data_IF_843219156899
#
_entry.id   IF_843219156899
#
_cell.length_a   1.000
_cell.length_b   1.000
_cell.length_c   1.000
_cell.angle_alpha   90.00
_cell.angle_beta   90.00
_cell.angle_gamma   90.00
#
_symmetry.space_group_name_H-M   'P 1'
#
loop_
_entity.id
_entity.type
_entity.pdbx_description
1 polymer ?
#
# COMPACT_ATOMS: atom_id res chain seq x y z
N UNK A 1 38.45 -0.37 20.70
CA UNK A 1 38.29 -0.47 18.73
C UNK A 1 37.59 -1.90 18.63
N UNK A 2 37.00 -1.88 17.21
CA UNK A 2 36.89 -2.97 16.52
C UNK A 2 37.54 -4.15 16.35
N UNK A 3 37.65 -5.00 15.78
CA UNK A 3 35.95 -5.59 15.25
C UNK A 3 36.15 -7.08 15.30
N UNK A 4 35.23 -8.09 15.45
CA UNK A 4 34.63 -9.35 15.15
C UNK A 4 34.04 -9.38 14.24
N UNK A 5 34.12 -10.48 13.04
CA UNK A 5 33.75 -11.02 12.12
C UNK A 5 32.90 -11.76 12.33
N UNK A 6 31.41 -11.82 12.15
CA UNK A 6 30.61 -12.68 11.76
C UNK A 6 30.04 -12.63 10.35
N UNK A 7 30.60 -14.02 9.81
CA UNK A 7 30.54 -14.76 8.13
C UNK A 7 29.57 -15.11 8.51
N UNK A 8 28.20 -14.81 7.85
CA UNK A 8 26.72 -15.84 7.24
C UNK A 8 27.17 -16.41 6.20
N UNK A 9 27.24 -17.28 5.67
CA UNK A 9 27.99 -18.40 4.82
C UNK A 9 26.01 -18.44 3.97
N UNK A 10 25.47 -17.63 3.18
CA UNK A 10 24.42 -18.08 2.13
C UNK A 10 24.62 -16.74 1.32
N UNK A 11 25.43 -16.66 0.42
CA UNK A 11 26.39 -15.83 -0.36
C UNK A 11 26.48 -15.52 -1.27
N UNK A 12 26.52 -16.77 -2.55
CA UNK A 12 26.72 -17.42 -3.68
C UNK A 12 25.49 -16.59 -4.50
N UNK A 13 24.37 -17.26 -4.40
CA UNK A 13 23.38 -17.28 -5.28
C UNK A 13 22.28 -15.77 -5.64
N UNK A 14 22.53 -14.96 -4.42
CA UNK A 14 22.06 -13.98 -4.12
C UNK A 14 22.70 -12.86 -4.96
N UNK A 15 24.13 -12.92 -4.70
CA UNK A 15 24.90 -11.62 -5.39
C UNK A 15 24.63 -11.99 -6.70
N UNK A 16 24.47 -13.15 -7.68
CA UNK A 16 24.53 -13.20 -8.86
C UNK A 16 23.36 -12.67 -9.04
N UNK A 17 21.83 -13.20 -8.75
CA UNK A 17 20.36 -12.44 -9.00
C UNK A 17 20.81 -10.95 -8.92
N UNK A 18 21.11 -10.66 -7.65
CA UNK A 18 20.76 -9.27 -7.74
C UNK A 18 22.09 -8.09 -8.96
N UNK A 19 23.14 -8.67 -9.45
CA UNK A 19 23.84 -8.32 -10.29
C UNK A 19 23.00 -8.07 -11.85
N UNK A 20 22.08 -9.75 -11.78
CA UNK A 20 21.25 -9.67 -12.86
C UNK A 20 20.25 -8.39 -12.91
N UNK A 21 19.65 -8.40 -11.75
CA UNK A 21 18.58 -7.89 -12.08
C UNK A 21 18.98 -6.15 -12.09
N UNK A 22 20.27 -6.04 -11.67
CA UNK A 22 21.11 -4.38 -11.70
C UNK A 22 21.11 -4.23 -13.31
N UNK A 23 21.24 -4.87 -13.87
CA UNK A 23 22.15 -5.03 -15.17
C UNK A 23 20.64 -5.14 -15.79
N UNK A 24 19.87 -5.82 -15.70
CA UNK A 24 18.24 -5.71 -16.12
C UNK A 24 17.50 -4.55 -16.25
N UNK A 25 17.97 -3.69 -15.06
CA UNK A 25 17.65 -2.65 -14.77
C UNK A 25 18.63 -1.25 -15.03
N UNK A 26 19.85 -1.21 -15.84
CA UNK A 26 21.10 -0.34 -16.27
C UNK A 26 20.45 0.95 -16.91
N UNK A 27 19.33 0.82 -17.90
CA UNK A 27 18.87 1.99 -18.12
C UNK A 27 17.56 1.61 -18.93
N UNK A 28 16.96 2.07 -20.10
CA UNK A 28 15.97 2.26 -20.76
C UNK A 28 15.65 1.46 -22.11
N UNK A 29 17.31 1.48 -22.46
CA UNK A 29 17.78 0.93 -23.60
C UNK A 29 17.73 -0.58 -23.30
N UNK A 30 18.28 -0.97 -22.21
CA UNK A 30 18.03 -2.17 -21.30
C UNK A 30 16.81 -2.84 -21.43
N UNK A 31 16.43 -1.88 -20.71
CA UNK A 31 14.34 -2.24 -20.29
C UNK A 31 14.29 -2.57 -21.90
N UNK A 32 14.00 -2.11 -22.68
CA UNK A 32 13.71 -2.26 -24.06
C UNK A 32 13.87 -3.45 -24.68
N UNK A 33 14.96 -3.70 -24.17
CA UNK A 33 15.74 -4.88 -24.78
C UNK A 33 15.56 -6.38 -24.50
N UNK A 34 15.32 -6.34 -23.28
CA UNK A 34 14.58 -7.90 -22.86
C UNK A 34 12.91 -8.11 -23.14
N UNK A 35 12.38 -6.57 -23.34
CA UNK A 35 10.75 -6.52 -23.11
C UNK A 35 10.34 -6.93 -24.01
N UNK A 36 11.38 -6.81 -25.30
CA UNK A 36 10.55 -7.15 -26.43
C UNK A 36 10.99 -9.25 -26.59
N UNK A 37 11.38 -9.61 -25.72
CA UNK A 37 11.62 -10.77 -25.60
C UNK A 37 10.32 -11.27 -24.56
N UNK A 38 9.14 -10.67 -24.77
CA UNK A 38 7.99 -11.07 -23.63
C UNK A 38 7.57 -12.36 -23.05
N UNK A 39 7.85 -13.32 -23.78
CA UNK A 39 7.23 -15.18 -23.84
C UNK A 39 7.99 -15.58 -22.33
N UNK A 40 9.36 -14.71 -22.61
CA UNK A 40 10.25 -15.33 -20.94
C UNK A 40 10.38 -14.84 -20.00
N UNK A 41 9.76 -13.21 -20.24
CA UNK A 41 9.55 -12.89 -18.96
C UNK A 41 7.89 -12.84 -18.08
N UNK A 42 7.04 -13.55 -19.07
CA UNK A 42 5.72 -13.96 -18.06
C UNK A 42 5.58 -15.46 -17.23
N UNK A 43 6.88 -16.03 -17.73
CA UNK A 43 7.65 -17.00 -16.64
C UNK A 43 8.44 -16.87 -15.74
N UNK A 44 8.42 -15.45 -15.45
CA UNK A 44 9.48 -15.03 -14.11
C UNK A 44 9.05 -15.61 -12.65
N UNK A 45 9.68 -15.89 -12.18
CA UNK A 45 9.87 -16.73 -10.73
C UNK A 45 9.48 -15.18 -9.93
N UNK A 46 7.98 -15.46 -8.98
CA UNK A 46 7.68 -14.22 -8.28
C UNK A 46 8.57 -13.46 -7.61
N UNK A 47 9.14 -13.88 -7.01
CA UNK A 47 10.61 -12.84 -5.91
C UNK A 47 11.48 -12.39 -6.96
N UNK A 48 11.87 -13.29 -7.98
CA UNK A 48 12.38 -12.19 -9.26
C UNK A 48 11.68 -11.02 -10.07
N UNK A 49 10.60 -11.66 -10.21
CA UNK A 49 9.67 -10.52 -11.19
C UNK A 49 9.73 -8.97 -9.81
N UNK A 50 9.15 -9.44 -8.58
CA UNK A 50 8.90 -8.57 -7.55
C UNK A 50 10.30 -8.03 -7.64
N UNK A 51 12.04 -8.56 -7.37
CA UNK A 51 12.92 -8.06 -6.83
C UNK A 51 13.11 -6.80 -7.94
N UNK A 52 12.94 -7.23 -9.37
CA UNK A 52 13.19 -6.20 -10.86
C UNK A 52 12.34 -5.59 -10.77
N UNK A 53 10.85 -5.37 -10.69
CA UNK A 53 9.72 -4.43 -10.34
C UNK A 53 10.22 -3.25 -9.61
N UNK A 54 10.84 -3.69 -8.45
CA UNK A 54 10.72 -3.03 -7.43
C UNK A 54 12.71 -1.93 -7.96
N UNK A 55 13.51 -2.72 -8.14
CA UNK A 55 14.75 -1.87 -9.03
C UNK A 55 14.21 -1.17 -9.86
N UNK A 56 13.44 -1.52 -11.00
CA UNK A 56 12.85 -0.70 -12.18
C UNK A 56 12.21 0.64 -11.47
N UNK A 57 11.57 0.35 -10.44
CA UNK A 57 10.60 1.75 -9.69
C UNK A 57 11.85 2.54 -8.88
N UNK A 58 12.73 1.84 -8.42
CA UNK A 58 13.89 2.64 -6.98
C UNK A 58 14.77 2.95 -8.25
N UNK A 59 14.65 2.80 -10.05
CA UNK A 59 15.66 3.67 -10.92
C UNK A 59 14.65 4.78 -12.40
N UNK A 60 13.12 4.69 -11.70
CA UNK A 60 12.40 5.38 -12.29
C UNK A 60 12.35 5.30 -13.99
N UNK A 61 12.90 3.68 -14.39
CA UNK A 61 12.56 3.42 -15.48
C UNK A 61 11.44 2.27 -15.67
N UNK A 62 10.32 2.29 -14.87
CA UNK A 62 8.84 1.75 -14.85
C UNK A 62 7.62 2.89 -16.47
N UNK A 63 6.97 2.52 -16.57
CA UNK A 63 6.25 2.92 -17.68
C UNK A 63 4.83 2.22 -17.80
N UNK A 64 3.62 2.53 -17.49
CA UNK A 64 2.17 1.93 -17.93
C UNK A 64 2.47 0.56 -18.76
N UNK A 65 2.62 0.48 -19.88
CA UNK A 65 2.81 -0.81 -20.28
C UNK A 65 3.95 -1.66 -20.45
N UNK A 66 5.18 -1.52 -19.40
CA UNK A 66 6.28 -2.39 -18.88
C UNK A 66 5.08 -3.23 -17.88
N UNK A 67 4.18 -2.92 -17.29
CA UNK A 67 3.24 -3.47 -15.87
C UNK A 67 3.03 -4.89 -16.68
N UNK A 68 2.36 -4.70 -17.93
CA UNK A 68 1.59 -6.15 -18.48
C UNK A 68 2.89 -7.32 -18.23
N UNK A 69 4.01 -7.07 -18.11
CA UNK A 69 5.42 -8.07 -17.77
C UNK A 69 5.07 -8.60 -16.32
N UNK A 70 4.67 -7.96 -15.92
CA UNK A 70 4.24 -8.68 -14.50
C UNK A 70 3.05 -8.76 -13.51
N UNK A 71 2.11 -8.68 -14.74
CA UNK A 71 0.73 -9.23 -14.24
C UNK A 71 0.12 -10.62 -13.74
N UNK A 72 1.39 -11.22 -13.87
CA UNK A 72 0.64 -12.75 -13.63
C UNK A 72 2.27 -13.81 -12.94
N UNK A 73 2.91 -12.93 -12.30
CA UNK A 73 3.76 -13.13 -11.50
C UNK A 73 3.98 -11.91 -9.75
N UNK A 74 3.91 -10.54 -10.43
CA UNK A 74 4.29 -9.73 -8.98
C UNK A 74 3.00 -10.01 -7.94
N UNK A 75 3.28 -9.85 -6.86
CA UNK A 75 2.39 -9.79 -5.64
C UNK A 75 2.22 -8.98 -5.03
N UNK A 76 3.24 -7.67 -4.98
CA UNK A 76 3.78 -6.33 -4.51
C UNK A 76 4.22 -5.09 -5.49
N UNK A 77 3.67 -4.52 -5.44
CA UNK A 77 3.93 -3.03 -6.42
C UNK A 77 3.69 -1.96 -5.34
N UNK A 78 5.02 -1.20 -5.53
CA UNK A 78 4.58 0.08 -4.76
C UNK A 78 5.75 0.70 -5.90
N UNK A 79 4.54 1.94 -6.04
CA UNK A 79 4.80 3.31 -6.73
C UNK A 79 4.86 4.36 -6.03
N UNK A 80 4.49 4.47 -4.49
CA UNK A 80 4.76 5.72 -3.50
C UNK A 80 5.89 6.61 -4.24
N UNK A 81 5.20 7.78 -4.53
CA UNK A 81 5.87 8.84 -4.92
C UNK A 81 6.02 9.37 -6.54
N UNK A 82 5.48 8.35 -7.22
CA UNK A 82 5.73 8.55 -8.72
C UNK A 82 4.27 9.41 -8.98
N UNK A 83 4.79 10.87 -9.47
CA UNK A 83 4.19 11.66 -9.56
C UNK A 83 3.85 11.40 -11.09
N UNK A 84 3.97 10.09 -12.08
CA UNK A 84 3.96 10.34 -13.00
C UNK A 84 2.10 9.17 -13.43
N UNK A 85 2.41 8.34 -12.35
CA UNK A 85 0.92 7.58 -11.64
C UNK A 85 -0.22 7.75 -12.12
N UNK A 86 -1.14 7.86 -12.81
CA UNK A 86 -2.32 7.96 -13.41
C UNK A 86 -3.57 6.90 -13.38
N UNK A 87 -4.83 7.05 -14.02
CA UNK A 87 -5.96 6.51 -14.29
C UNK A 87 -5.27 5.26 -15.66
N UNK A 88 -4.37 5.33 -16.13
CA UNK A 88 -3.80 4.27 -17.32
C UNK A 88 -2.72 3.50 -16.73
N UNK A 89 -2.50 3.96 -15.76
CA UNK A 89 -1.02 2.73 -14.69
C UNK A 89 -2.51 2.20 -13.90
N UNK A 90 -3.18 2.93 -13.36
CA UNK A 90 -4.03 1.79 -12.77
C UNK A 90 -4.95 0.30 -13.33
N UNK A 91 -5.51 1.04 -14.56
CA UNK A 91 -6.00 0.45 -15.66
C UNK A 91 -5.13 -0.95 -15.86
N UNK A 92 -3.85 -1.04 -15.95
CA UNK A 92 -2.92 -2.11 -15.80
C UNK A 92 -2.58 -2.97 -15.01
N UNK A 93 -2.50 -1.92 -13.66
CA UNK A 93 -2.61 -2.76 -12.52
C UNK A 93 -3.75 -3.78 -11.84
N UNK A 94 -5.13 -2.86 -12.34
CA UNK A 94 -6.65 -3.46 -12.43
C UNK A 94 -6.49 -4.90 -12.75
N UNK A 95 -5.70 -5.68 -14.11
CA UNK A 95 -5.35 -6.82 -14.64
C UNK A 95 -4.33 -7.34 -13.76
N UNK A 96 -3.91 -7.28 -13.02
CA UNK A 96 -2.95 -8.45 -12.15
C UNK A 96 -3.70 -9.34 -11.55
N UNK A 97 -3.06 -10.86 -11.60
CA UNK A 97 -3.82 -11.76 -10.96
C UNK A 97 -3.79 -12.24 -9.89
N UNK A 98 -2.56 -12.20 -9.23
CA UNK A 98 -1.86 -12.10 -7.74
C UNK A 98 -1.63 -11.21 -7.51
N UNK A 99 -1.94 -9.88 -7.19
CA UNK A 99 -1.70 -8.65 -6.81
C UNK A 99 -1.92 -8.24 -5.60
N UNK A 100 -1.37 -8.41 -4.12
CA UNK A 100 -1.81 -8.47 -2.67
C UNK A 100 -1.46 -7.08 -1.86
N UNK A 101 -0.33 -6.58 -2.22
CA UNK A 101 0.12 -5.36 -1.83
C UNK A 101 0.22 -4.18 -2.87
N UNK A 102 -0.59 -3.16 -3.06
CA UNK A 102 -0.66 -1.83 -3.52
C UNK A 102 0.02 -0.71 -2.78
N UNK A 103 1.26 -0.18 -3.16
CA UNK A 103 1.24 1.01 -2.72
C UNK A 103 1.22 2.21 -3.27
N UNK A 104 0.40 3.53 -3.35
CA UNK A 104 0.42 4.27 -4.19
C UNK A 104 0.67 5.79 -3.26
N UNK A 105 1.18 5.44 -2.07
CA UNK A 105 0.76 6.80 -1.40
C UNK A 105 1.79 8.32 -1.99
N UNK A 106 1.26 9.61 -1.93
CA UNK A 106 1.75 10.82 -2.60
C UNK A 106 1.68 10.65 -4.01
N UNK A 107 0.82 9.76 -4.65
CA UNK A 107 0.64 9.69 -5.86
C UNK A 107 -0.33 11.00 -6.55
N UNK A 108 -0.31 11.83 -7.18
CA UNK A 108 -0.93 13.47 -6.88
C UNK A 108 -2.06 13.16 -8.20
N UNK A 109 -1.34 12.14 -9.09
CA UNK A 109 -2.43 12.08 -10.24
C UNK A 109 -3.17 10.67 -10.68
N UNK A 110 -3.43 10.14 -8.85
CA UNK A 110 -4.65 9.36 -9.03
C UNK A 110 -5.83 9.94 -9.07
N UNK A 111 -6.93 9.59 -9.08
CA UNK A 111 -8.56 9.96 -9.10
C UNK A 111 -9.54 8.71 -8.70
N UNK A 112 -10.48 9.43 -8.62
CA UNK A 112 -11.60 8.47 -8.28
C UNK A 112 -11.57 7.39 -9.62
N UNK A 113 -11.91 8.11 -10.79
CA UNK A 113 -12.04 7.31 -11.57
C UNK A 113 -10.85 6.36 -11.99
N UNK A 114 -9.76 6.29 -11.27
CA UNK A 114 -8.33 5.76 -11.69
C UNK A 114 -8.20 4.48 -10.81
N UNK A 115 -8.91 4.40 -9.40
CA UNK A 115 -9.29 3.45 -8.52
C UNK A 115 -10.75 2.77 -8.83
N UNK A 116 -11.16 2.83 -9.72
CA UNK A 116 -12.15 2.65 -10.52
C UNK A 116 -11.57 1.24 -10.65
N UNK A 117 -10.68 1.20 -11.79
CA UNK A 117 -9.98 -0.27 -12.13
C UNK A 117 -9.20 -1.19 -11.39
N UNK A 118 -9.54 -0.93 -10.23
CA UNK A 118 -8.94 -1.66 -9.17
C UNK A 118 -9.98 -2.48 -8.48
N UNK A 119 -11.84 -2.07 -8.82
CA UNK A 119 -12.58 -2.71 -8.34
C UNK A 119 -12.78 -4.18 -8.75
N UNK A 120 -13.72 -4.88 -7.37
CA UNK A 120 -13.45 -6.79 -7.46
C UNK A 120 -12.56 -7.39 -7.26
N UNK A 121 -10.96 -6.34 -7.33
CA UNK A 121 -9.99 -7.26 -7.63
C UNK A 121 -10.35 -8.44 -5.88
N UNK A 122 -10.10 -9.49 -5.69
CA UNK A 122 -10.05 -10.35 -4.94
C UNK A 122 -8.98 -10.82 -4.46
N UNK A 123 -7.40 -10.55 -4.92
CA UNK A 123 -6.48 -10.92 -4.21
C UNK A 123 -6.19 -9.91 -3.39
N UNK A 124 -6.32 -8.48 -3.30
CA UNK A 124 -5.61 -7.68 -2.85
C UNK A 124 -5.91 -7.32 -1.33
N UNK A 125 -4.49 -7.37 -0.41
CA UNK A 125 -4.95 -7.32 0.44
C UNK A 125 -4.54 -5.89 1.77
N UNK A 126 -3.60 -5.38 0.74
CA UNK A 126 -2.95 -4.40 1.37
C UNK A 126 -3.34 -3.06 0.33
N UNK A 127 -3.75 -1.98 0.29
CA UNK A 127 -3.78 -0.49 -0.39
C UNK A 127 -3.80 0.52 0.34
N UNK A 128 -2.22 1.38 -0.12
CA UNK A 128 -1.91 2.26 0.21
C UNK A 128 -2.25 3.58 -0.87
N UNK A 129 -3.01 4.44 -0.14
CA UNK A 129 -3.60 5.80 -0.97
C UNK A 129 -3.73 7.01 -0.15
N UNK A 130 -2.48 6.94 1.10
CA UNK A 130 -2.22 7.90 1.73
C UNK A 130 -1.95 8.94 1.00
N UNK A 131 -1.89 10.33 1.31
CA UNK A 131 -1.96 11.85 0.85
C UNK A 131 -2.51 12.20 -0.59
N UNK A 132 -3.30 10.82 -1.34
CA UNK A 132 -3.80 10.81 -2.48
C UNK A 132 -5.11 12.19 -2.48
N UNK A 133 -5.05 13.60 -2.76
CA UNK A 133 -6.03 14.49 -2.09
C UNK A 133 -6.89 14.23 -2.70
N UNK A 134 -6.64 13.55 -4.34
CA UNK A 134 -7.99 13.69 -5.08
C UNK A 134 -9.06 12.53 -5.20
N UNK A 135 -8.44 11.24 -4.00
CA UNK A 135 -9.67 10.53 -3.48
C UNK A 135 -10.75 10.78 -1.99
N UNK A 136 -11.47 11.04 -2.79
CA UNK A 136 -13.18 11.05 -2.15
C UNK A 136 -13.70 9.75 -1.09
N UNK A 137 -14.43 10.37 -1.13
CA UNK A 137 -15.53 9.11 -0.85
C UNK A 137 -16.25 8.85 -2.26
N UNK A 138 -16.25 9.37 -3.25
CA UNK A 138 -16.36 8.32 -4.76
C UNK A 138 -15.42 7.19 -4.90
N UNK A 139 -14.25 7.86 -4.63
CA UNK A 139 -13.22 6.81 -4.98
C UNK A 139 -13.27 5.69 -3.89
N UNK A 140 -14.04 5.81 -2.50
CA UNK A 140 -14.17 4.98 -1.51
C UNK A 140 -15.61 3.62 -2.08
N UNK A 141 -16.52 4.05 -2.90
CA UNK A 141 -17.17 3.93 -3.43
C UNK A 141 -16.90 1.67 -4.28
N UNK A 142 -15.90 2.40 -4.96
CA UNK A 142 -15.02 1.24 -5.53
C UNK A 142 -14.18 0.04 -5.06
N UNK A 143 -13.25 1.27 -4.18
CA UNK A 143 -12.42 0.39 -3.16
C UNK A 143 -12.86 -0.68 -1.91
N UNK A 144 -14.87 -0.59 -1.67
CA UNK A 144 -14.86 -1.29 -0.66
C UNK A 144 -15.60 -2.60 -1.83
N UNK A 145 -15.53 -2.50 -2.79
CA UNK A 145 -15.87 -3.56 -3.50
C UNK A 145 -15.18 -4.66 -3.50
N UNK A 146 -13.48 -4.41 -3.14
CA UNK A 146 -12.15 -5.21 -2.73
C UNK A 146 -12.12 -5.89 -1.20
N UNK A 147 -13.53 -7.05 -1.56
CA UNK A 147 -13.77 -7.82 -0.28
C UNK A 147 -12.29 -8.35 0.45
N UNK A 148 -11.79 -8.75 -0.35
CA UNK A 148 -10.02 -9.43 0.13
C UNK A 148 -9.38 -8.28 1.43
N UNK A 149 -9.32 -7.15 1.38
CA UNK A 149 -8.75 -5.64 1.48
C UNK A 149 -8.54 -6.70 3.42
N UNK A 150 -7.27 -6.21 3.75
CA UNK A 150 -6.98 -7.01 5.10
C UNK A 150 -6.39 -5.34 5.93
N UNK A 151 -5.52 -4.56 5.11
CA UNK A 151 -5.39 -2.98 5.23
C UNK A 151 -5.21 -1.97 4.41
N UNK A 152 -5.58 -1.17 4.90
CA UNK A 152 -6.31 0.35 4.10
C UNK A 152 -6.08 1.55 4.62
N UNK A 153 -4.63 1.97 4.00
CA UNK A 153 -4.33 3.21 4.99
C UNK A 153 -4.71 4.15 3.41
N UNK A 154 -5.55 5.78 3.97
CA UNK A 154 -6.30 6.69 3.52
C UNK A 154 -5.80 8.08 4.51
N UNK A 155 -4.53 8.31 5.13
CA UNK A 155 -4.25 9.12 5.55
C UNK A 155 -4.02 10.54 4.52
N UNK A 156 -4.51 11.55 5.30
CA UNK A 156 -4.25 12.68 4.13
C UNK A 156 -5.34 12.60 3.47
N UNK A 157 -6.11 12.47 3.17
CA UNK A 157 -7.30 12.23 2.08
C UNK A 157 -8.20 13.06 2.26
N UNK A 158 -9.30 13.38 1.09
CA UNK A 158 -10.35 14.00 1.19
C UNK A 158 -11.47 13.14 1.21
N UNK A 159 -11.58 12.80 2.68
CA UNK A 159 -12.78 11.57 2.62
C UNK A 159 -13.49 12.25 3.79
N UNK A 160 -14.55 12.07 4.06
CA UNK A 160 -15.90 12.94 4.86
C UNK A 160 -16.35 11.24 5.70
N UNK A 161 -17.14 11.76 6.52
CA UNK A 161 -17.64 11.01 7.54
C UNK A 161 -18.55 9.66 6.57
N UNK A 162 -19.13 10.24 5.43
CA UNK A 162 -19.91 9.37 4.50
C UNK A 162 -18.69 8.08 4.08
N UNK A 163 -17.59 8.71 3.85
CA UNK A 163 -16.90 7.80 3.20
C UNK A 163 -16.09 6.57 3.98
N UNK A 164 -16.14 6.87 4.90
CA UNK A 164 -15.49 6.34 6.52
C UNK A 164 -16.75 5.37 6.56
N UNK A 165 -18.17 5.98 6.68
CA UNK A 165 -19.50 4.58 7.30
C UNK A 165 -19.50 3.81 5.68
N UNK A 166 -18.62 3.95 4.17
CA UNK A 166 -18.91 2.84 3.49
C UNK A 166 -17.28 2.04 3.84
N UNK A 167 -16.32 2.52 4.12
CA UNK A 167 -15.34 1.71 4.61
C UNK A 167 -15.77 0.41 6.09
N UNK A 168 -17.31 0.71 6.76
CA UNK A 168 -17.55 -0.18 7.56
C UNK A 168 -18.13 -1.90 6.37
N UNK A 169 -18.40 -1.57 5.53
CA UNK A 169 -18.83 -2.71 4.71
C UNK A 169 -17.84 -3.70 4.75
N UNK A 170 -16.44 -3.24 4.95
CA UNK A 170 -15.35 -4.46 4.61
C UNK A 170 -14.86 -5.49 5.73
N UNK A 171 -15.72 -6.37 5.90
CA UNK A 171 -15.28 -7.35 6.75
C UNK A 171 -13.69 -7.83 7.64
N UNK A 172 -13.09 -7.94 6.44
CA UNK A 172 -11.74 -8.27 6.55
C UNK A 172 -10.59 -7.36 6.57
N UNK A 173 -11.20 -6.35 7.30
CA UNK A 173 -10.29 -5.38 7.18
C UNK A 173 -9.85 -5.46 8.84
N UNK A 174 -8.33 -5.66 8.46
CA UNK A 174 -7.83 -6.05 10.40
C UNK A 174 -7.26 -4.38 10.71
N UNK A 175 -6.22 -3.19 9.74
CA UNK A 175 -5.90 -2.57 9.88
C UNK A 175 -6.66 -1.09 8.81
N UNK A 176 -6.87 -0.41 9.50
CA UNK A 176 -7.28 1.41 8.71
C UNK A 176 -6.52 2.40 9.61
N UNK A 177 -6.05 2.86 8.50
CA UNK A 177 -5.41 4.60 8.58
C UNK A 177 -5.93 5.65 7.98
N UNK A 178 -6.63 7.03 9.08
CA UNK A 178 -7.35 7.88 8.77
C UNK A 178 -6.52 9.16 8.98
N UNK A 179 -5.45 8.63 9.51
CA UNK A 179 -4.89 10.09 10.16
C UNK A 179 -4.97 11.09 9.29
N UNK A 180 -5.19 13.00 9.86
CA UNK A 180 -5.18 13.98 8.77
C UNK A 180 -6.60 13.90 8.32
N UNK A 181 -7.47 12.83 8.31
CA UNK A 181 -8.73 13.92 7.07
C UNK A 181 -9.67 14.16 8.62
N UNK A 182 -10.59 15.26 8.25
CA UNK A 182 -11.34 16.25 8.81
C UNK A 182 -12.52 15.04 9.32
N UNK A 183 -13.00 14.37 10.13
CA UNK A 183 -14.49 13.75 10.83
C UNK A 183 -14.67 14.53 12.12
N UNK A 184 -16.07 14.08 12.21
CA UNK A 184 -16.88 14.44 13.08
C UNK A 184 -16.79 13.14 13.84
N UNK A 185 -17.44 13.96 15.52
CA UNK A 185 -17.63 12.32 16.73
C UNK A 185 -18.25 11.68 16.19
N UNK A 186 -19.79 11.55 15.33
CA UNK A 186 -20.14 10.62 14.91
C UNK A 186 -19.46 9.65 14.54
N UNK A 187 -18.26 9.42 13.61
CA UNK A 187 -17.80 8.74 12.76
C UNK A 187 -16.92 7.79 13.68
N UNK A 188 -16.46 8.33 14.67
CA UNK A 188 -15.71 8.17 15.95
C UNK A 188 -16.31 6.85 16.21
N UNK A 189 -17.67 6.77 16.72
CA UNK A 189 -18.55 6.33 17.18
C UNK A 189 -19.00 5.19 16.36
N UNK A 190 -19.31 5.09 14.75
CA UNK A 190 -19.51 3.94 14.02
C UNK A 190 -18.37 3.29 13.97
N UNK A 191 -16.88 3.73 13.86
CA UNK A 191 -15.82 3.15 14.19
C UNK A 191 -15.06 2.64 15.03
N UNK A 192 -15.87 2.69 16.43
CA UNK A 192 -15.85 1.94 17.20
C UNK A 192 -16.69 0.44 17.72
N UNK A 193 -17.82 0.62 16.35
CA UNK A 193 -18.80 -0.62 15.96
C UNK A 193 -17.33 -2.22 15.37
N UNK A 194 -16.98 -0.88 14.27
CA UNK A 194 -15.91 -2.06 13.69
C UNK A 194 -14.75 -2.27 14.39
N UNK A 195 -14.51 -1.38 15.52
CA UNK A 195 -13.24 -1.54 16.47
C UNK A 195 -13.28 -2.68 17.52
N UNK A 196 -14.49 -3.58 17.65
CA UNK A 196 -14.89 -4.41 18.39
C UNK A 196 -14.29 -5.63 17.35
N UNK A 197 -14.35 -5.60 16.04
CA UNK A 197 -13.40 -6.73 15.13
C UNK A 197 -12.36 -6.11 15.33
N UNK A 198 -11.62 -5.06 14.93
CA UNK A 198 -10.71 -4.48 14.90
C UNK A 198 -9.54 -4.24 15.89
N UNK A 199 -9.79 -3.93 17.16
CA UNK A 199 -9.38 -4.31 18.29
C UNK A 199 -7.96 -5.09 18.47
N UNK A 200 -7.98 -6.10 17.88
CA UNK A 200 -6.82 -7.22 17.91
C UNK A 200 -5.94 -6.27 17.03
N UNK A 201 -5.96 -5.57 16.55
CA UNK A 201 -4.85 -5.26 15.15
C UNK A 201 -4.70 -3.23 14.97
N UNK A 202 -4.42 -2.61 15.72
CA UNK A 202 -3.96 -1.36 15.99
C UNK A 202 -4.97 -0.35 14.38
N UNK A 203 -5.59 0.68 15.11
CA UNK A 203 -6.46 1.96 14.87
C UNK A 203 -5.39 3.26 15.15
N UNK A 204 -4.40 3.25 14.16
CA UNK A 204 -3.76 4.71 14.28
C UNK A 204 -4.31 6.12 14.08
N UNK A 205 -5.34 6.79 14.97
CA UNK A 205 -6.14 7.89 14.93
C UNK A 205 -4.84 8.82 15.13
N UNK A 206 -3.70 9.00 15.38
CA UNK A 206 -2.46 9.86 16.11
C UNK A 206 -2.84 11.65 15.39
N UNK A 207 -3.88 11.90 14.67
CA UNK A 207 -4.28 13.08 13.61
C UNK A 207 -5.61 13.42 13.41
N UNK A 208 -6.56 13.02 13.92
CA UNK A 208 -8.07 13.30 13.13
C UNK A 208 -8.21 14.41 14.42
N UNK A 209 -8.76 15.26 13.79
CA UNK A 209 -9.03 17.61 14.00
C UNK A 209 -10.35 17.40 14.71
N UNK A 210 -10.99 16.07 15.33
CA UNK A 210 -12.07 15.96 16.05
C UNK A 210 -11.89 17.14 17.22
N UNK A 211 -12.48 18.33 17.01
CA UNK A 211 -12.92 19.46 18.41
C UNK A 211 -13.49 18.99 19.12
N UNK A 212 -14.11 17.70 19.57
CA UNK A 212 -14.81 17.52 20.99
C UNK A 212 -13.96 16.19 21.53
N UNK A 213 -12.91 15.30 21.16
CA UNK A 213 -12.72 14.39 21.52
C UNK A 213 -12.25 14.98 23.17
N UNK A 214 -11.97 16.40 24.24
CA UNK A 214 -11.97 17.06 24.82
C UNK A 214 -11.94 16.14 26.27
N UNK A 215 -13.44 15.44 26.27
CA UNK A 215 -13.99 15.09 27.49
C UNK A 215 -13.66 13.75 27.65
N UNK A 216 -13.36 13.11 26.45
CA UNK A 216 -12.86 11.40 26.62
C UNK A 216 -11.41 11.29 26.51
N UNK A 217 -10.33 12.10 26.07
CA UNK A 217 -8.95 12.50 26.26
C UNK A 217 -9.07 13.18 27.77
N UNK A 218 -9.07 12.28 28.48
CA UNK A 218 -8.36 12.77 30.20
C UNK A 218 -6.65 12.58 29.70
N UNK A 219 -5.90 13.50 30.46
CA UNK A 219 -4.16 13.51 29.89
C UNK A 219 -3.82 12.29 30.73
N UNK A 220 -4.78 11.57 31.78
CA UNK A 220 -3.94 10.47 32.86
C UNK A 220 -4.12 9.42 31.52
N UNK A 221 -5.08 8.86 30.36
CA UNK A 221 -4.72 7.82 30.16
C UNK A 221 -4.46 7.76 28.44
N UNK A 222 -4.60 9.27 28.10
CA UNK A 222 -3.32 8.99 26.52
C UNK A 222 -1.94 8.56 27.03
N UNK A 223 -1.17 9.01 28.30
CA UNK A 223 -0.11 8.38 28.23
C UNK A 223 -0.25 6.86 28.92
N UNK A 224 -1.42 6.20 29.44
CA UNK A 224 -1.71 4.83 29.72
C UNK A 224 -1.66 3.92 28.45
N UNK A 225 -2.89 4.18 27.38
CA UNK A 225 -2.75 3.53 25.71
C UNK A 225 -1.02 3.85 25.20
N UNK A 226 -0.23 4.81 25.40
CA UNK A 226 0.80 4.89 24.58
C UNK A 226 2.21 4.12 25.65
N UNK A 227 1.72 4.07 26.90
CA UNK A 227 3.13 3.96 27.51
C UNK A 227 3.29 2.50 27.67
N UNK A 228 1.57 1.55 27.96
CA UNK A 228 1.76 0.13 27.76
C UNK A 228 2.34 -0.52 26.49
N UNK A 229 2.81 0.27 25.47
CA UNK A 229 2.81 -0.32 23.98
C UNK A 229 4.07 0.19 23.56
N UNK A 230 4.93 1.01 24.29
CA UNK A 230 6.77 1.08 23.86
C UNK A 230 7.46 -0.23 25.04
N UNK A 231 7.06 -0.77 25.29
CA UNK A 231 7.57 -2.44 25.84
C UNK A 231 6.95 -3.57 24.58
N UNK A 232 7.62 -3.49 23.62
CA UNK A 232 8.07 -4.76 23.02
C UNK A 232 8.83 -5.49 23.48
N UNK A 233 8.24 -6.61 24.45
CA UNK A 233 9.96 -7.73 23.79
C UNK A 233 9.54 -8.18 23.02
N UNK A 234 11.15 -8.32 22.31
CA UNK A 234 11.12 -9.05 20.69
C UNK A 234 11.23 -10.69 21.54
N UNK A 235 10.03 -10.97 20.76
CA UNK A 235 10.32 -12.71 20.20
C UNK A 235 9.67 -12.87 18.69
#
# INVERSE_FOLDING_TARGET
MAAAAFGSATGGGSRLVDRCIDAAARGPATVEAWRRQRRSLERLPAPLADALLRRLAARRLLFPSLLEVFGRSVEEVDLSGFLSVNSEWLAYLGSFRYLRVLKLADCKNINNDAVWSLSGMNTLKELDLSRCKKISDAGIKHIVTIESLEKLHLSETELTDNGVMLISSLTNLSFLDLGGILMTDKTLQSLQVLSLMVCHHFLLLSRCLCRNCQPYIQPNNMCQLISFWLHVPDY
#
